data_IF_440121117741
#
_entry.id   IF_440121117741
#
_cell.length_a   1.000
_cell.length_b   1.000
_cell.length_c   1.000
_cell.angle_alpha   90.00
_cell.angle_beta   90.00
_cell.angle_gamma   90.00
#
_symmetry.space_group_name_H-M   'P 1'
#
loop_
_entity.id
_entity.type
_entity.pdbx_description
1 polymer ?
#
# COMPACT_ATOMS: atom_id res chain seq x y z
N UNK A 1 14.15 6.64 -16.47
CA UNK A 1 12.75 6.27 -15.62
C UNK A 1 13.21 7.18 -14.17
N UNK A 2 14.24 7.13 -13.44
CA UNK A 2 14.39 7.84 -12.52
C UNK A 2 13.86 9.50 -12.62
N UNK A 3 14.38 10.20 -13.82
CA UNK A 3 14.22 11.62 -13.71
C UNK A 3 12.83 11.70 -14.10
N UNK A 4 11.72 11.02 -14.90
CA UNK A 4 10.45 10.66 -15.07
C UNK A 4 9.54 10.73 -13.48
N UNK A 5 10.19 9.81 -12.70
CA UNK A 5 9.72 9.72 -11.21
C UNK A 5 9.77 11.22 -10.15
N UNK A 6 11.05 12.23 -10.45
CA UNK A 6 11.41 12.81 -10.17
C UNK A 6 10.64 14.27 -10.31
N UNK A 7 10.16 14.17 -11.67
CA UNK A 7 9.02 15.12 -12.50
C UNK A 7 7.39 14.78 -11.97
N UNK A 8 7.43 13.48 -12.03
CA UNK A 8 6.32 13.38 -11.20
C UNK A 8 5.67 13.34 -9.72
N UNK A 9 6.77 13.30 -9.16
CA UNK A 9 6.74 13.49 -8.04
C UNK A 9 6.78 15.42 -7.50
N UNK A 10 7.67 15.72 -8.23
CA UNK A 10 7.60 17.56 -8.43
C UNK A 10 6.10 17.87 -8.93
N UNK A 11 5.45 17.10 -9.92
CA UNK A 11 4.08 17.73 -10.75
C UNK A 11 2.60 17.23 -9.18
N UNK A 12 3.26 16.20 -8.25
CA UNK A 12 2.30 15.99 -7.74
C UNK A 12 2.11 16.64 -6.30
N UNK A 13 3.25 17.43 -5.92
CA UNK A 13 3.47 18.38 -5.11
C UNK A 13 3.12 19.40 -5.48
N UNK A 14 3.01 20.23 -6.65
CA UNK A 14 2.58 20.99 -7.37
C UNK A 14 1.12 21.22 -7.25
N UNK A 15 0.46 20.11 -7.85
CA UNK A 15 -0.75 19.76 -7.52
C UNK A 15 -1.57 19.62 -6.35
N UNK A 16 -1.27 19.55 -5.43
CA UNK A 16 -1.82 19.73 -4.11
C UNK A 16 -2.77 18.16 -4.02
N UNK A 17 -2.41 17.32 -5.20
CA UNK A 17 -3.19 15.93 -4.91
C UNK A 17 -3.20 15.22 -3.88
N UNK A 18 -1.58 15.60 -3.36
CA UNK A 18 -1.09 14.67 -2.06
C UNK A 18 -1.69 15.27 -0.68
N UNK A 19 -2.27 16.34 -0.68
CA UNK A 19 -1.88 16.83 0.61
C UNK A 19 -3.46 15.62 1.58
N UNK A 20 -4.72 15.52 0.54
CA UNK A 20 -5.86 15.31 1.30
C UNK A 20 -5.07 13.35 1.74
N UNK A 21 -4.09 12.69 0.95
CA UNK A 21 -4.32 11.36 1.43
C UNK A 21 -3.19 11.50 2.57
N UNK A 22 -2.25 12.25 2.25
CA UNK A 22 -1.03 12.41 3.37
C UNK A 22 -1.44 13.10 4.74
N UNK A 23 -2.43 13.70 4.94
CA UNK A 23 -2.35 14.63 6.16
C UNK A 23 -3.82 13.70 6.67
N UNK A 24 -4.46 12.55 5.82
CA UNK A 24 -5.73 11.48 6.72
C UNK A 24 -4.53 10.75 7.42
N UNK A 25 -3.14 10.55 6.30
CA UNK A 25 -2.58 8.96 7.41
C UNK A 25 -1.83 10.13 8.59
N UNK A 26 -1.60 11.18 8.58
CA UNK A 26 -0.91 11.71 9.53
C UNK A 26 -2.17 11.96 10.81
N UNK A 27 -3.03 12.20 10.60
CA UNK A 27 -4.10 12.52 11.71
C UNK A 27 -4.75 11.14 12.04
N UNK A 28 -5.08 10.26 11.23
CA UNK A 28 -4.84 8.42 11.18
C UNK A 28 -3.98 7.93 12.56
N UNK A 29 -2.84 8.79 12.36
CA UNK A 29 -1.32 8.40 13.20
C UNK A 29 -1.39 8.77 14.63
N UNK A 30 -1.36 10.62 14.94
CA UNK A 30 -1.72 10.96 16.11
C UNK A 30 -3.10 10.42 16.66
N UNK A 31 -4.17 10.40 15.89
CA UNK A 31 -4.84 9.86 16.70
C UNK A 31 -5.16 8.39 16.91
N UNK A 32 -4.43 7.62 16.89
CA UNK A 32 -3.82 6.45 17.30
C UNK A 32 -3.28 5.73 18.67
N UNK A 33 -2.50 7.13 18.47
CA UNK A 33 -1.40 7.30 19.64
C UNK A 33 -1.80 8.10 20.67
N UNK A 34 -2.87 8.95 20.30
CA UNK A 34 -3.99 9.41 21.88
C UNK A 34 -3.97 8.68 22.90
N UNK A 35 -4.13 7.32 23.00
CA UNK A 35 -4.12 6.23 23.68
C UNK A 35 -2.63 5.72 23.97
N UNK A 36 -1.96 5.92 25.26
CA UNK A 36 -0.87 5.42 25.72
C UNK A 36 -1.06 4.88 27.13
N UNK A 37 0.23 4.18 27.40
CA UNK A 37 0.91 3.22 26.39
C UNK A 37 0.38 2.11 25.65
N UNK A 38 0.79 2.15 24.19
CA UNK A 38 0.38 0.88 22.92
C UNK A 38 1.68 0.01 23.09
N UNK A 39 0.67 -1.51 23.03
CA UNK A 39 1.78 -2.20 22.29
C UNK A 39 2.76 -2.16 21.14
N UNK A 40 4.15 -2.48 21.45
CA UNK A 40 4.33 -1.77 19.96
C UNK A 40 4.33 -2.48 18.32
N UNK A 41 4.30 -4.24 18.70
CA UNK A 41 3.99 -4.94 17.46
C UNK A 41 2.75 -4.79 17.03
N UNK A 42 1.82 -5.09 17.86
CA UNK A 42 0.03 -4.82 17.28
C UNK A 42 -0.17 -3.19 16.88
N UNK A 43 0.08 -2.32 17.30
CA UNK A 43 0.58 -0.71 17.30
C UNK A 43 1.09 -0.86 15.54
N UNK A 44 2.20 -0.54 15.16
CA UNK A 44 2.85 -1.20 14.10
C UNK A 44 2.20 -2.09 13.17
N UNK A 45 1.41 -3.38 13.26
CA UNK A 45 0.59 -3.84 12.82
C UNK A 45 -0.91 -3.21 12.46
N UNK A 46 -1.08 -2.24 12.84
CA UNK A 46 -2.71 -1.53 12.88
C UNK A 46 -2.26 -0.39 12.01
N UNK A 47 -0.99 0.31 12.28
CA UNK A 47 -0.69 1.60 11.24
C UNK A 47 -0.33 1.35 9.98
N UNK A 48 0.33 0.09 9.65
CA UNK A 48 0.32 -0.73 8.75
C UNK A 48 -0.83 -0.64 7.77
N UNK A 49 -1.73 -1.17 8.45
CA UNK A 49 -3.20 -1.45 7.55
C UNK A 49 -3.89 -0.08 7.48
N UNK A 50 -3.81 1.09 8.15
CA UNK A 50 -3.90 2.32 7.71
C UNK A 50 -3.56 2.64 6.41
N UNK A 51 -1.81 2.63 6.23
CA UNK A 51 -0.77 2.84 5.08
C UNK A 51 -0.95 1.91 3.75
N UNK A 52 -2.09 0.87 4.19
CA UNK A 52 -2.62 -0.08 2.76
C UNK A 52 -3.25 0.51 2.18
N UNK A 53 -4.64 1.31 2.54
CA UNK A 53 -5.86 2.01 2.16
C UNK A 53 -5.01 3.49 1.78
N UNK A 54 -3.90 3.89 2.19
CA UNK A 54 -3.56 5.31 1.73
C UNK A 54 -3.00 5.32 0.82
N UNK A 55 -2.10 4.07 0.66
CA UNK A 55 -1.02 3.71 -0.31
C UNK A 55 -1.56 3.52 -1.67
N UNK A 56 -3.22 2.80 -1.50
CA UNK A 56 -4.02 2.63 -2.89
C UNK A 56 -4.33 3.56 -3.48
N UNK A 57 -5.10 5.08 -2.47
CA UNK A 57 -5.47 6.46 -2.76
C UNK A 57 -4.77 6.98 -3.63
N UNK A 58 -3.48 6.99 -3.32
CA UNK A 58 -2.04 7.59 -3.57
C UNK A 58 -1.60 7.22 -5.06
N UNK A 59 -2.24 5.55 -4.80
CA UNK A 59 -1.80 5.12 -6.60
C UNK A 59 -2.88 5.34 -7.43
N UNK A 60 -4.01 6.17 -7.29
CA UNK A 60 -5.10 6.35 -8.13
C UNK A 60 -4.64 7.38 -8.55
N UNK A 61 -4.61 8.25 -7.19
CA UNK A 61 -4.01 9.70 -7.02
C UNK A 61 -2.97 10.39 -8.06
N UNK A 62 -1.70 9.32 -7.87
CA UNK A 62 -0.56 9.58 -8.79
C UNK A 62 -0.68 9.60 -10.26
N UNK A 63 -1.43 8.09 -10.54
CA UNK A 63 -1.73 7.70 -11.87
C UNK A 63 -3.13 8.60 -12.48
N UNK A 64 -3.86 9.43 -12.08
CA UNK A 64 -4.29 10.09 -12.59
C UNK A 64 -3.80 11.81 -12.54
N UNK A 65 -2.58 12.56 -12.62
CA UNK A 65 -1.82 13.36 -12.11
C UNK A 65 -1.86 13.88 -13.45
N UNK A 66 -1.72 13.31 -14.91
CA UNK A 66 -1.22 13.70 -16.21
C UNK A 66 -2.54 13.50 -16.53
N UNK A 67 -2.95 14.66 -17.56
CA UNK A 67 -4.04 14.42 -18.58
C UNK A 67 -3.44 13.53 -19.76
N UNK A 68 -4.71 12.82 -20.34
CA UNK A 68 -4.81 12.39 -21.30
C UNK A 68 -3.99 12.78 -22.30
N UNK A 69 -4.17 13.82 -23.24
CA UNK A 69 -2.69 14.16 -24.13
C UNK A 69 -1.33 14.29 -23.72
N UNK A 70 -1.29 14.84 -22.33
CA UNK A 70 0.08 14.89 -21.89
C UNK A 70 0.45 13.28 -21.56
N UNK A 71 -0.54 12.71 -20.91
CA UNK A 71 0.05 11.13 -21.00
C UNK A 71 0.47 10.35 -22.28
N UNK A 72 -0.12 10.60 -22.97
CA UNK A 72 0.07 9.95 -24.99
C UNK A 72 1.26 10.56 -25.46
N UNK A 73 1.61 11.75 -24.75
CA UNK A 73 2.79 13.08 -25.53
C UNK A 73 4.66 11.94 -24.56
N UNK A 74 4.01 12.33 -23.55
CA UNK A 74 5.19 11.60 -22.06
C UNK A 74 5.28 10.12 -23.03
N UNK A 75 4.10 9.55 -23.28
CA UNK A 75 4.57 8.19 -23.65
C UNK A 75 5.35 7.56 -25.17
N UNK A 76 4.99 8.70 -25.61
CA UNK A 76 6.35 8.51 -27.20
C UNK A 76 7.21 9.53 -26.84
N UNK A 77 7.71 10.39 -26.22
CA UNK A 77 8.99 10.93 -25.41
C UNK A 77 9.54 9.80 -25.05
N UNK A 78 9.15 8.75 -24.58
CA UNK A 78 9.67 7.52 -23.28
C UNK A 78 9.73 6.85 -24.25
N UNK A 79 8.96 6.22 -25.48
CA UNK A 79 9.03 5.19 -26.30
C UNK A 79 8.35 4.13 -25.66
N UNK A 80 7.83 4.13 -24.46
CA UNK A 80 7.46 3.41 -23.87
C UNK A 80 6.44 3.45 -22.64
N UNK A 81 5.43 3.07 -22.45
CA UNK A 81 4.21 2.60 -21.84
C UNK A 81 4.43 2.13 -20.51
N UNK A 82 5.16 1.07 -20.42
CA UNK A 82 5.79 0.17 -19.48
C UNK A 82 6.46 1.30 -18.67
N UNK A 83 7.73 1.86 -18.83
CA UNK A 83 8.27 3.06 -18.16
C UNK A 83 7.80 4.16 -18.04
N UNK A 84 6.82 4.50 -18.75
CA UNK A 84 5.73 5.57 -17.70
C UNK A 84 5.17 4.87 -16.56
N UNK A 85 4.63 3.99 -17.04
CA UNK A 85 3.72 3.47 -15.62
C UNK A 85 4.82 3.14 -14.48
N UNK A 86 5.47 2.36 -14.75
CA UNK A 86 6.36 2.13 -13.43
C UNK A 86 7.20 2.85 -13.05
N UNK A 87 7.06 4.39 -13.97
CA UNK A 87 7.85 5.69 -13.28
C UNK A 87 6.79 6.39 -12.23
N UNK A 88 5.70 6.32 -12.52
CA UNK A 88 4.66 6.54 -11.51
C UNK A 88 4.11 5.71 -10.25
N UNK A 89 4.06 4.29 -10.33
CA UNK A 89 4.34 3.36 -9.33
C UNK A 89 5.56 3.86 -9.05
N UNK A 90 6.46 3.76 -9.29
CA UNK A 90 7.92 4.12 -8.36
C UNK A 90 7.51 5.28 -7.55
N UNK A 91 7.17 6.28 -8.22
CA UNK A 91 6.68 7.51 -7.35
C UNK A 91 5.40 7.56 -6.20
N UNK A 92 4.93 6.88 -6.61
CA UNK A 92 3.93 6.26 -5.66
C UNK A 92 4.17 5.75 -4.59
N UNK A 93 5.57 4.44 -4.56
CA UNK A 93 6.36 3.98 -3.99
C UNK A 93 7.14 4.94 -2.63
N UNK A 94 7.77 5.42 -2.82
CA UNK A 94 8.92 6.45 -2.50
C UNK A 94 8.14 7.77 -1.70
N UNK A 95 6.84 8.06 -1.65
CA UNK A 95 5.89 8.30 -0.99
C UNK A 95 5.60 7.72 0.28
N UNK A 96 5.44 6.67 -0.45
CA UNK A 96 4.62 5.05 0.91
C UNK A 96 5.80 4.76 2.09
N UNK A 97 7.07 5.05 1.10
CA UNK A 97 8.46 4.99 2.08
C UNK A 97 8.38 5.80 3.11
N UNK A 98 8.15 6.97 2.52
CA UNK A 98 8.43 8.69 3.34
C UNK A 98 7.34 8.35 4.74
N UNK A 99 6.09 7.59 4.28
CA UNK A 99 5.03 7.35 5.19
C UNK A 99 5.05 6.25 5.96
N UNK A 100 5.89 5.30 5.83
CA UNK A 100 6.43 4.71 6.39
C UNK A 100 7.41 4.76 6.93
N UNK A 101 8.36 5.53 7.13
CA UNK A 101 9.05 5.90 7.90
C UNK A 101 8.81 6.92 8.86
N UNK A 102 7.84 8.07 8.52
CA UNK A 102 6.65 8.40 9.37
C UNK A 102 6.24 8.06 10.63
N UNK A 103 5.69 6.58 10.42
CA UNK A 103 4.89 5.68 11.35
C UNK A 103 5.34 5.30 11.91
N UNK A 104 6.89 4.95 11.62
CA UNK A 104 7.54 4.08 12.12
C UNK A 104 8.58 5.03 13.57
N UNK A 105 9.14 6.21 12.65
CA UNK A 105 9.24 7.42 13.72
C UNK A 105 9.05 8.25 14.67
N UNK A 106 7.65 8.44 14.41
CA UNK A 106 6.85 9.08 15.28
C UNK A 106 6.54 8.85 16.94
N UNK A 107 6.05 7.37 17.18
CA UNK A 107 5.51 6.71 18.43
C UNK A 107 7.22 6.79 19.21
N UNK A 108 8.21 6.35 18.47
CA UNK A 108 9.53 6.41 19.15
C UNK A 108 9.92 7.53 19.83
N UNK A 109 9.51 8.73 18.93
CA UNK A 109 10.18 9.74 19.09
C UNK A 109 9.50 10.97 20.38
N UNK A 110 7.98 10.22 20.19
CA UNK A 110 7.22 10.95 21.13
C UNK A 110 6.80 10.17 22.47
N UNK A 111 8.19 8.83 22.15
CA UNK A 111 7.52 7.55 24.04
C UNK A 111 6.22 7.26 23.82
N UNK A 112 5.42 6.93 22.98
CA UNK A 112 4.12 6.04 23.09
C UNK A 112 3.86 5.05 23.29
N UNK A 113 4.94 4.37 23.30
CA UNK A 113 5.10 2.52 23.65
C UNK A 113 5.46 2.52 24.94
N UNK A 114 5.22 1.12 25.69
CA UNK A 114 5.23 1.15 26.81
C UNK A 114 6.62 0.63 27.27
N UNK A 115 7.20 0.16 26.51
CA UNK A 115 9.04 -0.19 25.94
C UNK A 115 9.44 0.05 25.11
N UNK A 116 10.80 0.06 25.06
CA UNK A 116 11.71 0.74 24.25
C UNK A 116 11.63 -0.50 22.55
N UNK A 117 11.60 -0.18 21.62
CA UNK A 117 11.50 -0.22 20.76
C UNK A 117 12.70 -1.20 20.30
N UNK A 118 12.91 -2.94 20.34
CA UNK A 118 14.25 -3.97 19.54
C UNK A 118 14.43 -3.19 18.09
N UNK A 119 15.68 -3.57 17.93
CA UNK A 119 16.12 -3.67 16.47
C UNK A 119 15.14 -4.81 15.71
N UNK A 120 15.28 -5.64 16.08
CA UNK A 120 14.15 -6.92 15.51
C UNK A 120 13.04 -6.75 15.20
N UNK A 121 12.40 -6.31 16.64
CA UNK A 121 11.27 -5.53 15.96
C UNK A 121 10.78 -4.70 15.39
N UNK A 122 11.66 -3.35 15.41
CA UNK A 122 11.82 -2.13 14.41
C UNK A 122 11.97 -3.02 13.10
N UNK A 123 12.69 -3.40 12.42
CA UNK A 123 13.26 -4.01 11.29
C UNK A 123 12.17 -4.86 10.88
N UNK A 124 11.76 -5.63 11.05
CA UNK A 124 10.13 -6.56 10.56
C UNK A 124 8.78 -6.04 11.06
N UNK A 125 8.64 -4.92 11.67
CA UNK A 125 7.41 -3.53 11.43
C UNK A 125 7.43 -2.72 10.17
N UNK A 126 8.70 -2.19 10.17
CA UNK A 126 9.24 -1.55 8.94
C UNK A 126 9.01 -1.80 8.07
N UNK A 127 8.92 -3.54 7.34
CA UNK A 127 9.26 -4.25 6.71
C UNK A 127 8.15 -4.57 6.02
N UNK A 128 7.10 -4.77 7.75
CA UNK A 128 5.54 -5.03 7.14
C UNK A 128 4.80 -3.73 6.66
N UNK A 129 4.81 -2.57 7.22
CA UNK A 129 4.37 -1.04 6.31
C UNK A 129 5.14 -1.07 4.97
N UNK A 130 6.89 -1.20 4.65
CA UNK A 130 6.73 -0.98 3.16
C UNK A 130 5.91 -2.42 2.40
N UNK A 131 5.76 -3.69 2.70
CA UNK A 131 5.01 -4.39 2.15
C UNK A 131 3.27 -4.28 1.87
N UNK A 132 2.59 -3.61 2.86
CA UNK A 132 1.35 -3.29 2.86
C UNK A 132 1.00 -1.76 2.30
N UNK A 133 2.22 -0.98 2.27
CA UNK A 133 2.47 0.06 0.83
C UNK A 133 2.53 -0.51 -0.45
N UNK A 134 3.19 -1.59 -0.07
CA UNK A 134 3.10 -2.01 -1.94
C UNK A 134 1.86 -2.73 -2.40
N UNK A 135 1.48 -3.41 -1.46
CA UNK A 135 0.08 -4.25 -1.60
C UNK A 135 -0.94 -3.13 -1.97
N UNK A 136 -1.33 -1.70 -1.24
CA UNK A 136 -1.70 -0.89 -1.43
C UNK A 136 -1.70 -0.41 -2.82
N UNK A 137 -0.73 0.26 -3.39
CA UNK A 137 -0.38 0.38 -4.35
C UNK A 137 -0.72 -0.31 -5.74
N UNK A 138 -0.13 -1.72 -5.70
CA UNK A 138 -0.79 -2.93 -6.62
C UNK A 138 -1.90 -2.52 -6.73
N UNK A 139 -2.98 -2.79 -5.75
CA UNK A 139 -3.93 -2.99 -5.49
C UNK A 139 -4.79 -1.55 -6.12
N UNK A 140 -4.30 -0.54 -5.88
CA UNK A 140 -4.95 0.62 -6.30
C UNK A 140 -4.94 0.95 -7.83
N UNK A 141 -3.05 0.71 -8.41
CA UNK A 141 -2.92 0.63 -9.71
C UNK A 141 -4.31 -0.02 -10.53
N UNK A 142 -4.65 -0.65 -10.36
CA UNK A 142 -5.49 -1.69 -10.87
C UNK A 142 -6.99 -1.26 -11.07
N UNK A 143 -7.64 0.06 -10.31
CA UNK A 143 -8.51 0.97 -10.02
C UNK A 143 -8.15 1.91 -10.86
N UNK A 144 -7.44 2.60 -11.26
CA UNK A 144 -6.91 4.08 -11.95
C UNK A 144 -7.71 3.92 -13.53
N UNK A 145 -7.30 5.03 -13.45
CA UNK A 145 -9.11 5.93 -14.38
C UNK A 145 -7.94 5.11 -16.10
N UNK A 146 -6.54 4.74 -15.88
CA UNK A 146 -6.10 4.41 -17.13
C UNK A 146 -6.50 2.89 -17.31
N UNK A 147 -7.71 2.24 -16.30
CA UNK A 147 -7.85 0.96 -16.66
C UNK A 147 -9.69 0.72 -16.41
N UNK A 148 -10.01 1.63 -15.58
CA UNK A 148 -11.73 2.15 -14.83
C UNK A 148 -11.98 3.47 -15.77
N UNK A 149 -13.14 3.74 -16.41
CA UNK A 149 -13.69 4.67 -17.24
C UNK A 149 -14.27 5.54 -16.41
N UNK A 150 -14.98 4.96 -15.33
CA UNK A 150 -15.98 5.87 -14.61
C UNK A 150 -15.20 6.28 -13.11
N UNK A 151 -15.54 7.35 -12.39
CA UNK A 151 -15.22 7.53 -11.60
C UNK A 151 -15.73 6.59 -10.06
N UNK A 152 -16.66 6.12 -10.24
CA UNK A 152 -17.62 5.32 -9.27
C UNK A 152 -16.91 3.99 -9.04
N UNK A 153 -16.66 3.19 -10.37
CA UNK A 153 -16.04 2.30 -10.72
C UNK A 153 -14.63 2.22 -9.91
N UNK A 154 -13.84 3.03 -10.62
CA UNK A 154 -12.54 3.46 -9.63
C UNK A 154 -13.08 3.17 -8.34
N UNK A 155 -13.10 4.63 -7.81
CA UNK A 155 -13.52 4.75 -5.89
C UNK A 155 -14.31 3.19 -5.23
N UNK A 156 -15.32 2.88 -5.83
CA UNK A 156 -16.17 2.32 -5.26
C UNK A 156 -15.94 0.80 -5.33
N UNK A 157 -15.35 0.54 -6.72
CA UNK A 157 -14.15 -0.96 -6.69
C UNK A 157 -13.12 -1.27 -5.81
N UNK A 158 -12.28 -0.13 -5.40
CA UNK A 158 -11.69 -0.09 -4.75
C UNK A 158 -11.63 -0.32 -3.16
N UNK A 159 -12.91 0.67 -3.02
CA UNK A 159 -13.02 0.68 -1.91
C UNK A 159 -14.14 -0.49 -1.13
N UNK A 160 -14.58 -1.27 -1.90
CA UNK A 160 -15.38 -2.73 -1.88
C UNK A 160 -13.97 -3.80 -1.93
N UNK A 161 -12.91 -4.11 -2.72
CA UNK A 161 -11.80 -4.70 -2.89
C UNK A 161 -10.82 -4.69 -1.46
N UNK A 162 -11.09 -2.72 -0.73
CA UNK A 162 -9.89 -2.97 0.19
C UNK A 162 -10.90 -3.30 1.48
N UNK A 163 -12.48 -3.17 1.49
CA UNK A 163 -12.96 -3.47 2.62
C UNK A 163 -13.12 -5.48 2.75
N UNK A 164 -13.27 -5.94 1.43
CA UNK A 164 -13.15 -7.50 1.17
C UNK A 164 -11.58 -8.02 1.96
N UNK A 165 -10.34 -7.03 1.67
CA UNK A 165 -9.28 -7.61 2.12
C UNK A 165 -9.00 -7.60 3.33
N UNK A 166 -9.53 -6.53 3.94
CA UNK A 166 -9.47 -6.13 5.68
C UNK A 166 -10.32 -7.50 6.17
N UNK A 167 -11.30 -7.50 5.14
CA UNK A 167 -12.54 -8.64 6.29
C UNK A 167 -11.86 -10.44 5.83
N UNK A 168 -10.53 -10.64 5.29
CA UNK A 168 -10.62 -11.99 4.60
C UNK A 168 -10.47 -12.78 5.59
N UNK A 169 -10.06 -12.55 7.14
CA UNK A 169 -10.24 -13.56 7.78
C UNK A 169 -11.56 -14.23 8.67
N UNK A 170 -12.19 -13.18 8.68
CA UNK A 170 -14.28 -13.32 8.91
C UNK A 170 -14.45 -13.69 8.30
N UNK A 171 -14.37 -14.26 6.82
CA UNK A 171 -14.98 -14.58 5.82
C UNK A 171 -14.43 -15.65 5.28
N UNK A 172 -12.70 -16.14 5.78
CA UNK A 172 -12.48 -17.43 6.25
C UNK A 172 -13.04 -18.18 6.72
N UNK A 173 -13.79 -17.55 8.11
CA UNK A 173 -14.33 -18.09 8.87
C UNK A 173 -15.51 -18.59 9.14
N UNK A 174 -16.01 -18.24 8.05
CA UNK A 174 -17.89 -18.48 7.84
C UNK A 174 -18.19 -19.49 6.49
N UNK A 175 -16.94 -19.05 5.68
CA UNK A 175 -17.10 -19.80 4.56
C UNK A 175 -16.94 -21.23 4.75
N UNK A 176 -17.86 -22.19 4.23
CA UNK A 176 -18.09 -23.84 4.42
C UNK A 176 -16.11 -24.16 3.66
N UNK A 177 -15.86 -25.21 4.37
CA UNK A 177 -14.56 -26.16 3.74
C UNK A 177 -14.32 -25.80 2.10
N UNK A 178 -15.46 -26.51 1.61
CA UNK A 178 -15.07 -26.24 -0.04
C UNK A 178 -14.75 -25.33 -0.72
N UNK A 179 -15.18 -24.31 -0.55
CA UNK A 179 -15.37 -22.90 -0.70
C UNK A 179 -14.22 -21.15 -0.25
N UNK A 180 -13.67 -21.56 1.25
CA UNK A 180 -12.82 -21.23 1.61
C UNK A 180 -11.65 -20.62 1.26
N UNK A 181 -11.31 -21.46 0.29
CA UNK A 181 -9.79 -21.09 -0.45
C UNK A 181 -9.78 -20.12 -1.54
N UNK A 182 -11.30 -19.62 -1.88
CA UNK A 182 -11.18 -18.45 -2.55
C UNK A 182 -10.52 -17.21 -2.00
N UNK A 183 -10.52 -17.07 -0.72
CA UNK A 183 -9.72 -16.07 0.36
C UNK A 183 -8.58 -15.91 -0.10
N UNK A 184 -7.72 -16.72 -0.89
CA UNK A 184 -6.33 -16.84 -1.76
C UNK A 184 -6.38 -15.89 -2.81
N UNK A 185 -7.31 -15.53 -3.40
CA UNK A 185 -7.46 -14.22 -4.66
C UNK A 185 -7.98 -13.02 -4.05
N UNK A 186 -8.10 -13.11 -3.05
CA UNK A 186 -8.67 -11.49 -1.88
C UNK A 186 -6.86 -11.20 -2.09
N UNK A 187 -6.55 -9.53 -1.92
CA UNK A 187 -5.64 -9.00 -2.04
C UNK A 187 -5.28 -9.16 0.20
N UNK A 188 -4.25 -9.93 0.00
CA UNK A 188 -4.15 -10.35 1.65
C UNK A 188 -3.16 -9.62 2.68
N UNK A 189 -4.65 -8.68 3.01
CA UNK A 189 -4.15 -7.39 3.42
C UNK A 189 -3.64 -7.82 4.71
N UNK A 190 -4.41 -8.85 5.51
CA UNK A 190 -4.07 -8.74 7.22
C UNK A 190 -3.85 -10.26 7.59
N UNK A 191 -2.53 -10.87 6.39
CA UNK A 191 -2.10 -12.10 6.31
C UNK A 191 -1.03 -12.01 7.69
N UNK A 192 -0.06 -11.19 7.25
CA UNK A 192 1.18 -10.84 8.30
C UNK A 192 0.64 -10.43 9.70
N UNK A 193 -0.22 -9.95 10.16
CA UNK A 193 -0.73 -9.47 11.09
C UNK A 193 -0.99 -10.25 12.30
N UNK A 194 -1.40 -12.00 11.58
CA UNK A 194 -1.86 -12.32 12.64
C UNK A 194 -0.32 -13.16 13.33
N UNK A 195 0.76 -13.74 12.33
CA UNK A 195 1.68 -13.50 12.79
C UNK A 195 2.37 -12.74 13.64
N UNK A 196 2.49 -11.70 13.41
CA UNK A 196 2.71 -10.29 13.71
C UNK A 196 2.50 -10.45 15.19
N UNK A 197 0.99 -10.58 15.41
CA UNK A 197 0.32 -10.32 16.95
C UNK A 197 0.68 -11.05 17.68
N UNK A 198 0.74 -12.71 17.32
CA UNK A 198 1.54 -13.42 17.79
C UNK A 198 2.83 -13.94 17.92
N UNK A 199 4.03 -13.11 17.51
CA UNK A 199 5.19 -12.93 18.04
C UNK A 199 5.66 -12.68 19.29
N UNK A 200 6.51 -13.06 20.16
CA UNK A 200 6.88 -12.62 21.03
C UNK A 200 7.92 -11.49 21.33
N UNK A 201 8.73 -11.41 19.90
CA UNK A 201 9.69 -9.79 19.37
C UNK A 201 11.27 -11.05 19.95
N UNK A 202 11.02 -11.75 20.35
CA UNK A 202 12.91 -12.57 20.45
C UNK A 202 13.52 -13.10 19.39
N UNK A 203 12.75 -14.15 18.50
CA UNK A 203 13.71 -14.18 17.74
C UNK A 203 12.75 -14.67 16.28
N UNK A 204 13.59 -13.85 15.18
CA UNK A 204 12.63 -13.78 13.68
C UNK A 204 12.44 -15.50 13.32
N UNK A 205 13.37 -16.33 13.79
CA UNK A 205 13.25 -17.69 13.15
C UNK A 205 11.39 -18.06 13.71
N UNK A 206 10.92 -17.25 14.79
CA UNK A 206 9.59 -18.07 15.03
C UNK A 206 8.09 -17.53 14.42
N UNK A 207 8.95 -16.38 13.41
CA UNK A 207 8.26 -15.60 12.75
C UNK A 207 8.05 -16.51 11.43
N UNK A 208 6.62 -17.03 10.94
CA UNK A 208 6.50 -17.53 9.37
C UNK A 208 6.89 -16.37 8.32
N UNK A 209 7.75 -17.09 7.94
CA UNK A 209 8.20 -15.81 6.46
C UNK A 209 6.85 -16.01 5.27
N UNK A 210 6.22 -17.13 5.32
CA UNK A 210 5.45 -17.28 4.02
C UNK A 210 4.09 -16.41 3.96
N UNK A 211 3.66 -15.63 4.81
CA UNK A 211 2.68 -14.66 5.21
C UNK A 211 3.75 -13.31 3.78
N UNK A 212 4.62 -12.98 4.41
CA UNK A 212 5.40 -11.58 4.00
C UNK A 212 5.96 -11.97 2.71
N UNK A 213 6.20 -12.88 2.42
CA UNK A 213 6.96 -13.58 0.79
C UNK A 213 5.49 -13.75 -0.01
N UNK A 214 4.36 -13.80 0.32
CA UNK A 214 3.21 -13.79 -0.14
C UNK A 214 2.60 -12.82 -0.70
N UNK A 215 2.55 -11.83 0.35
CA UNK A 215 1.77 -10.12 -0.04
C UNK A 215 2.39 -9.66 -1.38
N UNK A 216 4.82 -10.39 -1.28
CA UNK A 216 5.21 -9.50 -2.15
C UNK A 216 4.99 -10.00 -3.33
N UNK A 217 4.83 -11.15 -3.48
CA UNK A 217 4.49 -12.10 -4.33
C UNK A 217 3.09 -11.36 -4.79
N UNK A 218 2.18 -11.53 -4.37
CA UNK A 218 0.67 -10.61 -4.86
C UNK A 218 0.67 -9.57 -5.69
N UNK A 219 1.34 -8.47 -4.68
CA UNK A 219 1.53 -7.55 -4.89
C UNK A 219 2.71 -7.01 -6.41
N UNK A 220 3.27 -8.03 -6.47
CA UNK A 220 3.71 -8.24 -8.50
C UNK A 220 3.12 -8.69 -9.32
N UNK A 221 2.36 -9.48 -8.95
CA UNK A 221 1.57 -9.93 -9.93
C UNK A 221 0.38 -9.06 -10.17
N UNK A 222 -0.15 -8.59 -9.27
CA UNK A 222 -0.93 -7.16 -9.69
C UNK A 222 -0.88 -6.25 -10.57
N UNK A 223 0.85 -5.81 -10.11
CA UNK A 223 1.59 -4.61 -10.61
C UNK A 223 2.10 -5.25 -12.10
N UNK A 224 2.12 -6.68 -12.49
CA UNK A 224 2.44 -7.21 -13.83
C UNK A 224 0.95 -7.01 -14.27
N UNK A 225 0.17 -7.29 -13.77
CA UNK A 225 -1.43 -7.32 -14.58
C UNK A 225 -1.56 -5.65 -14.65
N UNK A 226 -1.51 -4.95 -13.90
CA UNK A 226 -1.47 -3.78 -14.46
C UNK A 226 -1.17 -3.01 -15.71
N UNK A 227 0.45 -3.60 -15.95
CA UNK A 227 1.09 -3.57 -16.49
C UNK A 227 0.74 -3.91 -18.06
N UNK A 228 0.76 -5.01 -18.01
CA UNK A 228 -0.15 -5.86 -19.07
C UNK A 228 -1.10 -5.18 -19.55
N UNK A 229 -2.48 -5.24 -18.84
CA UNK A 229 -3.61 -4.38 -19.50
C UNK A 229 -3.75 -2.79 -19.92
N UNK A 230 -2.55 -1.76 -19.01
CA UNK A 230 -2.24 -0.80 -19.49
C UNK A 230 -1.53 -0.46 -20.66
N UNK A 231 -0.92 -1.69 -21.05
CA UNK A 231 -0.36 -1.62 -22.74
C UNK A 231 -0.82 -2.21 -23.54
N UNK A 232 -2.32 -2.98 -23.85
CA UNK A 232 -3.10 -3.22 -24.77
C UNK A 232 -4.07 -2.85 -25.28
N UNK A 233 -4.06 -1.92 -24.07
CA UNK A 233 -4.97 -0.42 -24.71
C UNK A 233 -4.80 0.61 -25.99
N UNK A 234 -5.22 0.87 -27.14
CA UNK A 234 -5.17 1.74 -27.73
C UNK A 234 -4.24 3.46 -27.78
N UNK A 235 -3.53 4.03 -28.24
CA UNK A 235 -3.45 5.52 -28.07
C UNK A 235 -4.83 6.08 -27.88
#
# INVERSE_FOLDING_TARGET
MIELAKYSLRDYIRSHKYFLPIAMYIILIVLFYTYTPNPIIDSYAVTALFLYIISSWLAISVLALDDPVQTQIIILHMQSRTRYYLSKLLTTFMIGLGLSLFAFVYPIVFQMFSESVSIQIGFISFINHLLLSLLGLSVGSLFSRNLMSSPINSYGGLALTLTISISAIGIYSILPHTIRNIVWIIPPSVITQLPLMNWSGESILELSTFPFIWIMLYSFIAIFIFIRLSNSKSL
#
